data_IF_534302573274
#
_entry.id   IF_534302573274
#
_cell.length_a   1.000
_cell.length_b   1.000
_cell.length_c   1.000
_cell.angle_alpha   90.00
_cell.angle_beta   90.00
_cell.angle_gamma   90.00
#
_symmetry.space_group_name_H-M   'P 1'
#
loop_
_entity.id
_entity.type
_entity.pdbx_description
1 polymer ?
#
# COMPACT_ATOMS: atom_id res chain seq x y z
N UNK A 1 -12.03 -32.87 19.16
CA UNK A 1 -13.04 -32.47 18.33
C UNK A 1 -12.00 -33.07 16.66
N UNK A 2 -12.34 -34.50 16.05
CA UNK A 2 -11.31 -34.73 14.82
C UNK A 2 -11.94 -34.07 13.93
N UNK A 3 -10.92 -33.22 13.16
CA UNK A 3 -11.57 -32.30 11.99
C UNK A 3 -11.89 -33.48 10.85
N UNK A 4 -12.77 -32.87 10.35
CA UNK A 4 -13.33 -33.48 9.07
C UNK A 4 -13.12 -32.96 7.91
N UNK A 5 -12.71 -33.84 6.74
CA UNK A 5 -12.31 -33.17 5.50
C UNK A 5 -13.89 -32.29 4.77
N UNK A 6 -13.29 -31.72 3.82
CA UNK A 6 -13.72 -30.94 2.91
C UNK A 6 -13.14 -32.02 1.68
N UNK A 7 -13.91 -32.19 0.79
CA UNK A 7 -13.88 -32.94 -0.52
C UNK A 7 -13.51 -31.08 -1.77
N UNK A 8 -11.96 -31.60 -2.25
CA UNK A 8 -11.81 -30.98 -2.83
C UNK A 8 -10.22 -30.15 -2.40
N UNK A 9 -10.14 -30.31 -0.86
CA UNK A 9 -9.32 -29.53 -0.16
C UNK A 9 -8.32 -30.21 0.97
N UNK A 10 -7.12 -30.98 0.67
CA UNK A 10 -6.66 -31.28 2.06
C UNK A 10 -6.14 -30.79 3.24
N UNK A 11 -5.98 -29.39 2.65
CA UNK A 11 -5.20 -28.36 3.68
C UNK A 11 -6.03 -27.21 4.38
N UNK A 12 -7.51 -27.71 4.52
CA UNK A 12 -8.16 -26.52 5.29
C UNK A 12 -9.40 -27.34 6.18
N UNK A 13 -9.17 -27.27 7.51
CA UNK A 13 -9.77 -27.88 8.43
C UNK A 13 -11.24 -27.11 9.08
N UNK A 14 -12.09 -26.78 8.35
CA UNK A 14 -12.96 -25.92 9.48
C UNK A 14 -14.03 -26.50 9.90
N UNK A 15 -13.97 -26.13 11.39
CA UNK A 15 -14.55 -26.88 12.64
C UNK A 15 -16.32 -26.77 12.40
N UNK A 16 -17.22 -27.58 11.37
CA UNK A 16 -18.23 -27.38 11.07
C UNK A 16 -18.60 -28.51 10.49
N UNK A 17 -19.74 -29.70 11.26
CA UNK A 17 -20.12 -30.41 11.10
C UNK A 17 -20.99 -30.71 9.71
N UNK A 18 -19.89 -30.78 8.47
CA UNK A 18 -20.86 -30.46 7.01
C UNK A 18 -21.88 -31.54 6.60
N UNK A 19 -22.99 -30.82 5.71
CA UNK A 19 -24.55 -31.21 6.06
C UNK A 19 -24.30 -32.63 5.32
N UNK A 20 -25.69 -32.79 5.16
CA UNK A 20 -26.05 -34.55 4.89
C UNK A 20 -25.50 -34.64 3.25
N UNK A 21 -24.73 -35.80 3.11
CA UNK A 21 -24.65 -35.62 1.62
C UNK A 21 -25.66 -36.47 0.64
N UNK A 22 -25.44 -35.78 -0.64
CA UNK A 22 -27.07 -35.78 -1.05
C UNK A 22 -27.20 -36.94 -1.62
N UNK A 23 -26.66 -38.82 -1.33
CA UNK A 23 -27.44 -39.46 -1.88
C UNK A 23 -27.99 -40.07 -0.25
N UNK A 24 -27.92 -39.35 1.01
CA UNK A 24 -28.23 -39.80 1.85
C UNK A 24 -29.65 -39.30 2.25
N UNK A 25 -30.38 -38.21 2.06
CA UNK A 25 -31.34 -37.40 1.95
C UNK A 25 -32.14 -37.39 0.46
N UNK A 26 -33.57 -37.73 0.02
CA UNK A 26 -34.25 -37.40 -0.63
C UNK A 26 -34.58 -36.16 -1.29
N UNK A 27 -34.78 -35.71 -2.31
CA UNK A 27 -34.82 -34.36 -2.65
C UNK A 27 -36.04 -33.54 -2.25
N UNK A 28 -37.05 -34.53 -1.67
CA UNK A 28 -38.59 -34.01 -0.88
C UNK A 28 -38.16 -33.98 0.05
N UNK A 29 -37.42 -34.88 1.20
CA UNK A 29 -37.39 -34.50 2.56
C UNK A 29 -36.08 -33.13 2.96
N UNK A 30 -35.41 -32.94 1.60
CA UNK A 30 -34.79 -32.26 1.84
C UNK A 30 -35.31 -30.37 1.41
N UNK A 31 -36.30 -30.50 0.58
CA UNK A 31 -36.96 -29.26 0.32
C UNK A 31 -37.97 -29.20 1.55
N UNK A 32 -38.91 -29.99 1.92
CA UNK A 32 -39.45 -29.79 3.37
C UNK A 32 -38.88 -29.48 4.38
N UNK A 33 -37.37 -29.27 4.45
CA UNK A 33 -36.46 -29.15 5.62
C UNK A 33 -36.13 -27.73 5.49
N UNK A 34 -35.90 -27.09 3.95
CA UNK A 34 -35.97 -25.86 3.52
C UNK A 34 -34.21 -25.70 2.92
N UNK A 35 -33.32 -26.83 3.05
CA UNK A 35 -32.29 -27.38 2.75
C UNK A 35 -31.75 -27.33 1.27
N UNK A 36 -30.68 -26.78 0.91
CA UNK A 36 -30.15 -26.88 -0.51
C UNK A 36 -29.13 -27.00 -0.62
N UNK A 37 -29.26 -27.84 -2.39
CA UNK A 37 -27.71 -28.59 -2.53
C UNK A 37 -26.59 -27.57 -2.75
N UNK A 38 -25.39 -27.93 -1.73
CA UNK A 38 -23.91 -27.18 -2.24
C UNK A 38 -22.80 -27.75 -1.72
N UNK A 39 -21.84 -28.23 -3.45
CA UNK A 39 -20.91 -29.20 -3.47
C UNK A 39 -21.31 -30.52 -3.13
N UNK A 40 -22.22 -31.23 -3.75
CA UNK A 40 -22.58 -32.27 -3.14
C UNK A 40 -23.98 -32.61 -2.01
N UNK A 41 -23.92 -31.80 -1.18
CA UNK A 41 -24.28 -31.86 0.30
C UNK A 41 -25.68 -30.89 0.58
N UNK A 42 -26.67 -31.40 1.19
CA UNK A 42 -28.13 -30.37 1.60
C UNK A 42 -27.37 -29.68 3.22
N UNK A 43 -27.30 -28.68 2.40
CA UNK A 43 -27.33 -27.49 4.01
C UNK A 43 -28.21 -26.49 3.79
N UNK A 44 -28.14 -25.64 5.09
CA UNK A 44 -29.59 -25.16 5.61
C UNK A 44 -28.69 -23.70 4.29
N UNK A 45 -30.21 -22.58 4.40
CA UNK A 45 -29.64 -21.73 3.50
C UNK A 45 -28.36 -20.59 4.03
N UNK A 46 -28.31 -20.63 5.98
CA UNK A 46 -27.91 -20.03 6.50
C UNK A 46 -26.28 -20.75 6.26
N UNK A 47 -26.13 -22.16 6.42
CA UNK A 47 -24.60 -22.77 5.96
C UNK A 47 -23.91 -22.28 4.78
N UNK A 48 -25.22 -22.60 3.91
CA UNK A 48 -24.21 -22.26 2.38
C UNK A 48 -23.88 -20.99 2.33
N UNK A 49 -24.49 -20.03 2.96
CA UNK A 49 -24.59 -18.62 3.07
C UNK A 49 -22.77 -18.50 3.99
N UNK A 50 -22.49 -19.10 4.82
CA UNK A 50 -21.27 -19.15 5.58
C UNK A 50 -20.02 -19.69 4.81
N UNK A 51 -20.47 -21.04 3.92
CA UNK A 51 -19.99 -21.77 3.65
C UNK A 51 -19.27 -21.06 2.04
N UNK A 52 -20.06 -20.25 1.12
CA UNK A 52 -20.10 -19.50 0.16
C UNK A 52 -19.35 -18.33 0.69
N UNK A 53 -18.83 -17.43 2.13
CA UNK A 53 -17.91 -16.64 2.16
C UNK A 53 -16.98 -17.14 3.10
N UNK A 54 -16.40 -18.24 3.53
CA UNK A 54 -15.38 -18.88 3.35
C UNK A 54 -14.59 -19.43 2.43
N UNK A 55 -15.46 -19.89 1.67
CA UNK A 55 -14.69 -20.37 0.60
C UNK A 55 -14.39 -18.93 -0.41
N UNK A 56 -15.05 -17.99 -0.63
CA UNK A 56 -14.86 -16.37 -1.36
C UNK A 56 -13.84 -15.90 -0.48
N UNK A 57 -13.63 -16.00 0.48
CA UNK A 57 -12.59 -15.18 1.17
C UNK A 57 -10.88 -16.26 1.46
N UNK A 58 -11.27 -17.09 1.14
CA UNK A 58 -9.64 -18.38 0.72
C UNK A 58 -9.77 -18.34 -0.57
N UNK A 59 -10.52 -18.12 -1.92
CA UNK A 59 -10.26 -17.78 -3.15
C UNK A 59 -9.39 -16.35 -3.02
N UNK A 60 -9.71 -15.63 -2.42
CA UNK A 60 -9.61 -13.82 -2.62
C UNK A 60 -8.13 -14.16 -2.04
N UNK A 61 -7.52 -14.49 -0.47
CA UNK A 61 -6.34 -15.04 -0.09
C UNK A 61 -5.46 -15.19 -1.48
N UNK A 62 -5.85 -16.31 -1.70
CA UNK A 62 -5.17 -16.99 -2.95
C UNK A 62 -4.62 -15.70 -3.58
N UNK A 63 -5.66 -15.42 -4.27
CA UNK A 63 -5.54 -13.79 -5.63
C UNK A 63 -4.40 -12.89 -5.13
N UNK A 64 -4.68 -12.45 -3.78
CA UNK A 64 -4.01 -11.65 -3.10
C UNK A 64 -2.77 -12.08 -2.96
N UNK A 65 -2.75 -13.43 -2.56
CA UNK A 65 -0.84 -13.97 -2.82
C UNK A 65 -0.23 -13.97 -4.24
N UNK A 66 -1.43 -14.28 -4.80
CA UNK A 66 -0.30 -14.50 -6.55
C UNK A 66 -0.44 -13.24 -6.82
N UNK A 67 -0.68 -11.95 -6.75
CA UNK A 67 -0.77 -10.41 -7.01
C UNK A 67 0.68 -10.39 -6.49
N UNK A 68 1.01 -10.63 -5.02
CA UNK A 68 2.17 -10.05 -4.47
C UNK A 68 3.26 -10.80 -5.40
N UNK A 69 3.33 -12.08 -5.52
CA UNK A 69 4.23 -12.82 -6.48
C UNK A 69 4.69 -12.14 -7.82
N UNK A 70 3.31 -12.04 -8.43
CA UNK A 70 3.22 -11.11 -9.60
C UNK A 70 3.84 -9.46 -9.44
N UNK A 71 3.58 -9.31 -8.51
CA UNK A 71 4.06 -7.61 -8.09
C UNK A 71 5.80 -7.60 -7.78
N UNK A 72 6.02 -8.82 -6.98
CA UNK A 72 7.51 -9.33 -7.13
C UNK A 72 8.41 -9.46 -8.29
N UNK A 73 7.17 -10.43 -9.35
CA UNK A 73 7.75 -10.58 -10.65
C UNK A 73 8.39 -9.62 -11.43
N UNK A 74 7.50 -8.66 -11.02
CA UNK A 74 7.34 -6.88 -12.18
C UNK A 74 8.92 -6.26 -11.21
N UNK A 75 8.98 -6.24 -10.54
CA UNK A 75 10.22 -5.39 -9.55
C UNK A 75 11.67 -6.71 -10.28
N UNK A 76 11.64 -8.17 -10.38
CA UNK A 76 12.70 -8.85 -10.61
C UNK A 76 12.82 -8.31 -12.58
N UNK A 77 11.99 -8.38 -13.39
CA UNK A 77 11.98 -7.72 -14.81
C UNK A 77 12.66 -6.57 -14.82
N UNK A 78 12.22 -5.65 -14.00
CA UNK A 78 12.69 -4.54 -14.29
C UNK A 78 14.35 -4.03 -13.36
N UNK A 79 14.88 -5.16 -13.09
CA UNK A 79 16.15 -4.66 -11.80
C UNK A 79 17.14 -4.27 -12.89
N UNK A 80 17.49 -4.63 -14.19
CA UNK A 80 18.30 -3.43 -15.12
C UNK A 80 18.52 -2.46 -15.07
N UNK A 81 16.88 -1.82 -14.77
CA UNK A 81 16.55 -0.61 -15.42
C UNK A 81 16.31 0.34 -13.40
N UNK A 82 16.35 -0.29 -12.59
CA UNK A 82 16.50 0.19 -11.47
C UNK A 82 17.82 -0.12 -10.73
N UNK A 83 18.87 -0.81 -11.16
CA UNK A 83 20.06 -0.68 -10.82
C UNK A 83 21.12 0.44 -11.34
N UNK A 84 20.46 1.33 -12.16
CA UNK A 84 20.81 2.64 -12.93
C UNK A 84 20.93 3.62 -12.03
N UNK A 85 20.12 3.40 -10.24
CA UNK A 85 20.24 4.62 -9.65
C UNK A 85 21.14 4.13 -8.29
N UNK A 86 20.95 4.55 -7.23
CA UNK A 86 21.83 4.57 -6.14
C UNK A 86 21.90 3.17 -6.03
N UNK A 87 23.21 2.49 -5.44
CA UNK A 87 23.38 1.16 -5.31
C UNK A 87 22.50 0.93 -3.53
N UNK A 88 22.29 1.53 -2.92
CA UNK A 88 21.41 1.57 -1.68
C UNK A 88 19.79 1.36 -2.05
N UNK A 89 19.49 2.54 -3.24
CA UNK A 89 18.01 2.01 -3.33
C UNK A 89 17.75 1.49 -4.30
N UNK A 90 18.24 0.44 -4.77
CA UNK A 90 18.70 -0.63 -5.61
C UNK A 90 18.43 -1.86 -4.84
N UNK A 91 19.14 -1.71 -3.69
CA UNK A 91 19.43 -2.96 -2.68
C UNK A 91 18.33 -3.17 -1.96
N UNK A 92 17.71 -1.88 -1.85
CA UNK A 92 16.45 -1.61 -0.38
C UNK A 92 14.91 -2.51 -1.13
N UNK A 93 14.87 -1.87 -2.68
CA UNK A 93 13.82 -1.96 -3.25
C UNK A 93 13.78 -3.98 -4.15
N UNK A 94 14.94 -4.30 -4.52
CA UNK A 94 15.43 -5.97 -4.05
C UNK A 94 14.81 -6.56 -3.06
N UNK A 95 15.03 -6.23 -1.88
CA UNK A 95 14.95 -6.69 -0.64
C UNK A 95 13.55 -6.79 -0.30
N UNK A 96 12.60 -5.07 -0.47
CA UNK A 96 11.71 -5.31 -0.61
C UNK A 96 10.53 -6.26 -1.28
N UNK A 97 11.19 -6.70 -2.66
CA UNK A 97 10.69 -7.50 -3.66
C UNK A 97 10.62 -8.76 -2.97
N UNK A 98 12.07 -9.24 -2.69
CA UNK A 98 11.57 -10.99 -1.79
C UNK A 98 10.91 -10.87 -0.77
N UNK A 99 10.70 -9.78 0.06
CA UNK A 99 9.80 -9.96 1.20
C UNK A 99 8.32 -10.20 0.98
N UNK A 100 7.82 -9.40 -0.08
CA UNK A 100 6.96 -9.27 -1.21
C UNK A 100 6.55 -10.88 -1.53
N UNK A 101 7.28 -11.57 -2.44
CA UNK A 101 7.28 -12.32 -2.98
C UNK A 101 7.08 -13.61 -1.73
N UNK A 102 7.51 -13.47 -0.50
CA UNK A 102 7.49 -14.76 0.31
C UNK A 102 6.62 -14.52 1.23
N UNK A 103 6.00 -13.27 1.23
CA UNK A 103 4.80 -12.97 1.84
C UNK A 103 3.89 -13.35 1.14
N UNK A 104 3.61 -13.72 -0.09
CA UNK A 104 2.72 -14.04 -1.16
C UNK A 104 2.29 -15.14 -1.04
N UNK A 105 3.69 -15.89 -0.66
CA UNK A 105 4.11 -17.27 -1.14
C UNK A 105 3.25 -18.04 0.23
N UNK A 106 3.58 -17.30 1.71
CA UNK A 106 2.75 -17.45 3.05
C UNK A 106 1.51 -17.42 2.73
N UNK A 107 0.86 -16.81 2.11
CA UNK A 107 -0.97 -16.06 1.68
C UNK A 107 -1.42 -17.35 1.29
N UNK A 108 -0.40 -17.96 -0.10
CA UNK A 108 -0.91 -18.78 -0.49
C UNK A 108 -0.82 -20.47 0.34
N UNK A 109 -0.21 -20.39 1.22
CA UNK A 109 0.19 -21.21 2.35
C UNK A 109 -0.77 -21.16 3.58
N UNK A 110 -1.05 -20.45 3.80
CA UNK A 110 -1.95 -19.76 4.91
C UNK A 110 -0.78 -20.11 5.79
N UNK A 111 0.44 -19.49 6.02
CA UNK A 111 0.90 -19.32 7.07
C UNK A 111 0.79 -18.27 7.83
N UNK A 112 0.63 -18.23 9.59
CA UNK A 112 -0.12 -17.29 10.53
C UNK A 112 0.55 -16.54 10.46
N UNK A 113 1.77 -16.04 9.99
CA UNK A 113 2.62 -14.75 10.10
C UNK A 113 2.22 -13.77 8.82
N UNK A 114 1.87 -14.57 7.24
CA UNK A 114 1.60 -13.95 6.25
C UNK A 114 0.82 -12.88 5.95
N UNK A 115 -0.21 -13.39 7.14
CA UNK A 115 -1.49 -12.12 6.97
C UNK A 115 -0.72 -10.77 7.79
N UNK A 116 -0.30 -10.68 9.13
CA UNK A 116 0.58 -9.70 9.17
C UNK A 116 1.17 -8.76 8.13
N UNK A 117 2.21 -9.76 7.58
CA UNK A 117 2.96 -9.46 6.65
C UNK A 117 1.95 -8.79 5.64
N UNK A 118 1.63 -9.27 4.91
CA UNK A 118 0.43 -8.66 4.64
C UNK A 118 -0.26 -7.48 4.09
N UNK A 119 -0.43 -7.12 5.64
CA UNK A 119 -1.39 -6.33 6.23
C UNK A 119 -0.13 -4.79 5.98
N UNK A 120 1.13 -5.04 6.31
CA UNK A 120 2.28 -4.10 6.17
C UNK A 120 2.52 -3.85 4.95
N UNK A 121 2.75 -5.07 4.11
CA UNK A 121 2.85 -4.72 2.56
C UNK A 121 1.85 -3.81 1.79
N UNK A 122 0.57 -3.83 2.10
CA UNK A 122 -0.84 -3.27 1.77
C UNK A 122 -1.23 -1.92 2.22
N UNK A 123 -0.61 -1.60 3.78
CA UNK A 123 -0.28 -0.06 4.46
C UNK A 123 1.05 0.46 3.56
N UNK A 124 1.86 -0.21 3.13
CA UNK A 124 3.07 0.40 2.14
C UNK A 124 2.66 0.85 1.06
N UNK A 125 1.45 0.04 0.43
CA UNK A 125 0.64 0.55 -1.27
C UNK A 125 0.26 1.82 -0.96
N UNK A 126 0.00 2.56 0.23
CA UNK A 126 -0.89 3.75 0.72
C UNK A 126 0.26 4.53 0.79
N UNK A 127 1.47 4.59 0.73
CA UNK A 127 2.43 5.37 1.52
C UNK A 127 3.55 5.79 0.47
N UNK A 128 4.25 4.48 -0.20
CA UNK A 128 4.58 4.23 -1.27
C UNK A 128 4.64 5.28 -2.39
N UNK A 129 3.46 5.70 -2.81
CA UNK A 129 3.48 6.52 -4.07
C UNK A 129 3.60 7.75 -3.30
N UNK A 130 4.08 8.52 -2.50
CA UNK A 130 3.70 10.05 -1.83
C UNK A 130 5.58 9.75 -1.50
N UNK A 131 6.13 8.38 -1.76
CA UNK A 131 7.66 8.43 -1.68
C UNK A 131 8.14 9.02 -2.94
N UNK A 132 9.65 9.75 -2.81
CA UNK A 132 10.27 10.65 -4.06
C UNK A 132 10.91 8.94 -4.66
N UNK A 133 10.91 7.59 -4.35
CA UNK A 133 11.02 6.55 -4.55
C UNK A 133 10.49 5.90 -5.82
N UNK A 134 9.01 5.92 -5.92
CA UNK A 134 7.71 5.83 -6.63
C UNK A 134 6.69 6.79 -7.26
N UNK A 135 6.91 7.58 -7.34
CA UNK A 135 6.30 9.41 -7.92
C UNK A 135 5.87 9.01 -8.91
N UNK A 136 5.75 7.76 -9.48
CA UNK A 136 5.52 7.97 -11.25
C UNK A 136 3.95 8.28 -11.04
N UNK A 137 3.74 9.40 -11.60
CA UNK A 137 2.23 9.66 -11.58
C UNK A 137 1.20 8.41 -12.38
N UNK A 138 1.59 7.71 -13.17
CA UNK A 138 0.69 6.53 -13.33
C UNK A 138 0.35 5.73 -12.99
N UNK A 139 1.08 4.61 -11.81
CA UNK A 139 1.02 3.88 -10.87
C UNK A 139 0.49 4.17 -9.74
N UNK A 140 -0.09 5.09 -9.62
CA UNK A 140 -0.16 5.65 -7.97
C UNK A 140 -1.45 5.17 -7.18
N UNK A 141 -2.38 5.51 -8.58
CA UNK A 141 -3.50 5.32 -8.05
C UNK A 141 -4.13 3.27 -8.53
N UNK A 142 -2.94 2.76 -8.85
CA UNK A 142 -3.66 1.14 -9.20
C UNK A 142 -2.86 0.67 -7.99
N UNK A 143 -1.78 1.16 -7.77
CA UNK A 143 -1.22 1.06 -5.71
C UNK A 143 -2.39 1.18 -4.53
N UNK A 144 -2.45 2.83 -4.56
CA UNK A 144 -3.37 2.82 -3.48
C UNK A 144 -4.87 1.96 -3.98
N UNK A 145 -5.42 1.78 -4.90
CA UNK A 145 -7.00 0.82 -5.18
C UNK A 145 -6.33 -0.99 -4.84
N UNK A 146 -5.02 -1.30 -5.07
CA UNK A 146 -4.85 -2.54 -4.55
C UNK A 146 -4.19 -2.66 -2.92
N UNK A 147 -3.38 -1.47 -2.25
CA UNK A 147 -3.74 -1.05 -1.34
C UNK A 147 -5.03 -1.62 -0.70
N UNK A 148 -6.59 -0.62 -0.43
CA UNK A 148 -7.47 -0.52 -0.08
C UNK A 148 -8.20 -1.88 -0.06
N UNK A 149 -7.82 -2.73 -1.44
CA UNK A 149 -8.66 -3.83 -1.62
C UNK A 149 -7.71 -4.98 -0.94
N UNK A 150 -7.09 -5.21 -0.58
CA UNK A 150 -5.92 -5.93 0.17
C UNK A 150 -6.27 -6.10 1.95
N UNK A 151 -6.01 -4.37 2.00
CA UNK A 151 -6.81 -4.43 3.57
C UNK A 151 -7.97 -5.10 3.52
N UNK A 152 -8.88 -4.56 2.74
CA UNK A 152 -10.93 -4.99 2.79
C UNK A 152 -10.62 -6.58 3.36
N UNK A 153 -9.86 -7.31 2.20
CA UNK A 153 -9.86 -8.63 2.06
C UNK A 153 -9.13 -9.22 3.53
N UNK A 154 -7.37 -8.91 3.86
CA UNK A 154 -7.32 -9.49 5.08
C UNK A 154 -8.00 -9.29 6.33
N UNK A 155 -8.45 -8.04 6.66
CA UNK A 155 -8.78 -7.50 7.45
C UNK A 155 -10.08 -8.15 8.32
N UNK A 156 -10.89 -8.78 7.12
CA UNK A 156 -12.47 -9.35 7.33
C UNK A 156 -11.92 -10.21 8.00
N UNK A 157 -13.26 -10.50 8.75
CA UNK A 157 -13.10 -11.60 9.78
C UNK A 157 -13.19 -13.10 9.72
N UNK A 158 -13.56 -13.19 8.58
CA UNK A 158 -13.04 -14.74 7.50
C UNK A 158 -11.72 -14.59 7.19
N UNK A 159 -10.93 -14.06 6.70
CA UNK A 159 -9.70 -14.17 6.61
C UNK A 159 -9.12 -14.41 7.94
N UNK A 160 -9.02 -13.77 8.97
CA UNK A 160 -8.88 -13.90 10.50
C UNK A 160 -8.80 -15.36 10.89
N UNK A 161 -10.10 -16.02 10.71
CA UNK A 161 -10.32 -17.47 10.63
C UNK A 161 -9.70 -18.27 10.13
N UNK A 162 -9.13 -17.93 9.04
CA UNK A 162 -8.26 -18.87 8.18
C UNK A 162 -7.00 -18.70 8.93
N UNK A 163 -6.61 -17.92 9.03
CA UNK A 163 -5.25 -17.79 9.47
C UNK A 163 -4.89 -17.79 10.90
N UNK A 164 -6.01 -17.74 11.34
CA UNK A 164 -5.96 -18.13 13.03
C UNK A 164 -7.74 -19.14 13.27
N UNK A 165 -7.87 -19.80 13.30
CA UNK A 165 -8.86 -21.13 13.57
C UNK A 165 -8.96 -20.50 15.53
N UNK A 166 -9.59 -19.73 15.97
CA UNK A 166 -10.27 -19.55 17.66
C UNK A 166 -10.88 -21.20 17.98
N UNK A 167 -9.90 -21.73 18.70
CA UNK A 167 -10.33 -22.86 19.50
C UNK A 167 -11.01 -21.88 20.40
N UNK A 168 -12.44 -22.45 20.56
CA UNK A 168 -13.46 -21.41 21.23
C UNK A 168 -12.69 -20.86 22.78
N UNK A 169 -12.56 -20.28 22.34
CA UNK A 169 -11.89 -19.02 23.81
C UNK A 169 -12.60 -18.06 24.04
N UNK A 170 -12.93 -17.98 25.68
CA UNK A 170 -13.98 -17.19 26.79
C UNK A 170 -14.17 -16.41 26.02
N UNK A 171 -15.51 -15.37 25.91
CA UNK A 171 -15.66 -14.37 25.52
C UNK A 171 -14.99 -13.20 26.68
N UNK A 172 -14.22 -12.84 27.28
CA UNK A 172 -13.69 -12.53 28.43
C UNK A 172 -12.50 -12.03 27.28
N UNK A 173 -11.33 -12.95 26.83
CA UNK A 173 -10.13 -12.55 25.88
C UNK A 173 -10.67 -11.86 25.14
N UNK A 174 -11.74 -11.90 24.59
CA UNK A 174 -11.93 -11.66 23.00
C UNK A 174 -12.01 -10.10 23.19
N UNK A 175 -12.39 -9.61 23.98
CA UNK A 175 -12.29 -7.93 24.30
C UNK A 175 -10.95 -7.73 24.18
N UNK A 176 -9.99 -7.94 24.93
CA UNK A 176 -8.31 -7.57 24.82
C UNK A 176 -8.09 -7.32 23.78
N UNK A 177 -8.46 -8.60 22.59
CA UNK A 177 -7.24 -8.61 21.47
C UNK A 177 -8.25 -7.63 20.20
N UNK A 178 -10.00 -7.39 20.62
CA UNK A 178 -10.24 -6.52 20.21
C UNK A 178 -9.75 -5.11 19.71
N UNK A 179 -9.41 -4.76 21.06
CA UNK A 179 -8.96 -3.44 21.55
C UNK A 179 -7.05 -3.05 21.19
N UNK A 180 -6.38 -4.35 21.20
CA UNK A 180 -5.06 -4.12 20.33
C UNK A 180 -4.56 -4.03 18.80
N UNK A 181 -5.88 -4.97 18.09
CA UNK A 181 -6.24 -4.58 16.88
C UNK A 181 -6.76 -3.40 16.29
N UNK A 182 -7.35 -3.11 16.93
CA UNK A 182 -8.16 -1.06 17.02
C UNK A 182 -7.13 -0.33 17.09
N UNK A 183 -6.13 -0.31 18.11
CA UNK A 183 -5.23 0.58 18.29
C UNK A 183 -3.95 -0.24 17.42
N UNK A 184 -3.72 -1.07 16.83
CA UNK A 184 -2.79 -1.18 15.68
C UNK A 184 -3.61 -0.50 14.18
N UNK A 185 -4.71 -0.40 14.20
CA UNK A 185 -5.30 0.07 13.01
C UNK A 185 -5.14 1.92 13.31
N UNK A 186 -5.18 2.47 14.47
CA UNK A 186 -5.49 3.71 14.75
C UNK A 186 -3.92 4.04 15.16
N UNK A 187 -2.94 3.60 15.03
CA UNK A 187 -1.09 3.96 15.27
C UNK A 187 -0.91 4.06 13.48
N UNK A 188 -1.21 2.70 12.66
CA UNK A 188 -1.13 2.85 11.22
C UNK A 188 -1.51 4.33 10.85
N UNK A 189 -3.18 4.79 10.57
CA UNK A 189 -3.24 5.79 10.41
C UNK A 189 -2.65 6.76 10.75
N UNK A 190 -2.49 7.42 11.97
CA UNK A 190 -1.65 8.12 12.59
C UNK A 190 -0.18 8.26 11.68
N UNK A 191 0.50 7.46 11.53
CA UNK A 191 1.70 7.44 10.98
C UNK A 191 1.69 7.87 9.54
N UNK A 192 0.48 7.15 8.38
CA UNK A 192 -0.47 7.86 7.21
C UNK A 192 -0.38 9.08 7.75
N UNK A 193 -1.24 9.38 8.55
CA UNK A 193 -1.49 11.47 8.81
C UNK A 193 -0.54 11.84 8.73
N UNK A 194 0.57 11.37 9.61
CA UNK A 194 1.73 12.39 9.81
C UNK A 194 2.75 12.14 8.65
N UNK A 195 2.98 11.34 8.04
CA UNK A 195 3.52 11.51 6.97
C UNK A 195 3.23 12.11 5.99
N UNK A 196 1.88 12.05 5.63
CA UNK A 196 1.30 12.90 4.07
C UNK A 196 1.11 14.37 5.02
N UNK A 197 0.84 14.55 6.17
CA UNK A 197 0.98 15.87 6.73
C UNK A 197 2.41 16.69 7.10
N UNK A 198 3.56 15.89 6.77
CA UNK A 198 5.05 16.04 6.44
C UNK A 198 5.44 16.40 5.27
N UNK A 199 4.50 15.55 4.49
CA UNK A 199 4.76 15.82 2.86
C UNK A 199 3.70 17.43 2.64
N UNK A 200 2.61 18.01 2.99
CA UNK A 200 2.24 18.94 2.80
C UNK A 200 2.76 20.00 3.42
N UNK A 201 3.28 19.88 4.22
CA UNK A 201 4.60 20.67 5.25
C UNK A 201 5.44 21.00 4.46
N UNK A 202 6.36 20.15 3.77
CA UNK A 202 7.60 20.32 2.95
C UNK A 202 7.23 20.85 1.38
N UNK A 203 6.03 20.44 0.83
CA UNK A 203 5.62 21.09 -0.39
C UNK A 203 5.49 22.55 0.01
N UNK A 204 4.67 23.32 1.34
CA UNK A 204 4.50 24.42 2.00
C UNK A 204 5.49 25.05 1.80
N UNK A 205 6.42 24.72 2.21
CA UNK A 205 7.29 25.11 2.76
C UNK A 205 9.07 25.82 1.51
N UNK A 206 8.43 24.50 0.26
CA UNK A 206 9.26 24.72 -0.53
C UNK A 206 8.36 26.44 -1.50
N UNK A 207 7.26 26.18 -1.79
CA UNK A 207 6.39 27.48 -1.98
C UNK A 207 7.12 28.24 -1.29
N UNK A 208 7.24 29.20 -0.22
CA UNK A 208 7.92 29.63 0.27
C UNK A 208 8.94 30.20 0.13
N UNK A 209 9.54 28.80 0.11
CA UNK A 209 11.23 29.32 -0.14
C UNK A 209 11.14 29.83 -1.42
N UNK A 210 10.51 29.55 -2.75
CA UNK A 210 10.30 29.54 -4.00
C UNK A 210 10.22 31.23 -3.82
N UNK A 211 9.26 31.74 -3.24
CA UNK A 211 8.54 33.03 -3.35
C UNK A 211 9.42 33.61 -2.64
N UNK A 212 10.29 33.60 -1.54
CA UNK A 212 10.97 34.27 -0.69
C UNK A 212 12.09 34.51 -1.80
N UNK A 213 12.69 33.33 -2.73
CA UNK A 213 13.80 33.54 -3.62
C UNK A 213 14.08 34.75 -4.66
N UNK A 214 12.44 34.32 -4.92
CA UNK A 214 11.81 35.29 -5.96
C UNK A 214 11.82 36.81 -5.41
N UNK A 215 11.25 36.76 -4.61
CA UNK A 215 10.87 38.42 -3.63
C UNK A 215 12.61 39.18 -3.56
N UNK A 216 13.72 38.43 -3.18
CA UNK A 216 14.99 38.59 -3.11
C UNK A 216 15.91 39.21 -4.21
N UNK A 217 15.24 38.67 -5.30
CA UNK A 217 15.43 39.31 -6.78
C UNK A 217 15.00 40.47 -7.28
N UNK A 218 16.13 41.81 -6.55
CA UNK A 218 15.22 42.86 -7.00
C UNK A 218 16.22 43.65 -8.62
N UNK A 219 15.43 44.56 -8.95
CA UNK A 219 15.63 44.61 -10.13
C UNK A 219 17.34 45.92 -10.11
N UNK A 220 18.41 45.51 -10.86
CA UNK A 220 19.43 45.96 -10.85
C UNK A 220 20.33 45.47 -10.03
N UNK A 221 19.78 44.72 -9.36
CA UNK A 221 20.98 43.78 -8.40
C UNK A 221 22.05 43.32 -9.31
N UNK A 222 23.07 43.34 -8.72
CA UNK A 222 24.33 42.28 -9.47
C UNK A 222 24.10 40.69 -9.49
N UNK A 223 23.90 39.43 -10.42
CA UNK A 223 23.81 38.48 -10.43
C UNK A 223 24.66 37.80 -9.25
N UNK A 224 26.24 38.11 -9.34
CA UNK A 224 26.54 37.50 -8.47
C UNK A 224 25.96 37.64 -6.75
N UNK A 225 25.73 38.79 -6.50
CA UNK A 225 25.65 39.04 -4.99
C UNK A 225 24.57 38.09 -4.76
N UNK A 226 23.30 38.25 -5.76
CA UNK A 226 22.27 37.65 -5.24
C UNK A 226 22.44 36.06 -5.61
N UNK A 227 23.02 35.80 -5.93
CA UNK A 227 23.20 33.94 -6.12
C UNK A 227 24.44 33.65 -4.50
N UNK A 228 24.95 34.67 -4.06
CA UNK A 228 25.70 34.44 -3.09
C UNK A 228 24.58 34.35 -1.81
N UNK A 229 23.76 34.94 -1.88
CA UNK A 229 22.45 34.59 -0.19
C UNK A 229 21.89 33.05 -0.60
N UNK A 230 22.59 32.46 -1.44
CA UNK A 230 21.49 31.01 -1.69
C UNK A 230 22.52 29.85 -1.46
N UNK A 231 22.21 28.96 0.19
CA UNK A 231 23.29 27.97 0.50
C UNK A 231 23.08 26.84 -0.38
N UNK A 232 24.19 26.68 -0.96
CA UNK A 232 24.06 25.40 -2.11
C UNK A 232 23.33 24.13 -1.85
N UNK A 233 23.39 24.23 -0.47
CA UNK A 233 22.33 22.60 0.21
C UNK A 233 21.02 23.20 -0.12
N UNK A 234 19.84 24.05 -0.05
CA UNK A 234 18.81 24.47 0.17
C UNK A 234 18.57 24.37 -1.33
N UNK A 235 18.96 24.82 -2.18
CA UNK A 235 18.59 25.22 -3.89
C UNK A 235 19.50 24.51 -4.72
N UNK A 236 19.25 23.79 -6.04
CA UNK A 236 19.59 23.57 -7.20
C UNK A 236 19.53 24.67 -8.19
N UNK A 237 20.46 25.47 -8.55
CA UNK A 237 20.69 26.50 -9.44
C UNK A 237 20.89 26.14 -10.71
N UNK A 238 20.21 26.49 -12.41
CA UNK A 238 20.24 26.09 -12.79
C UNK A 238 20.13 27.31 -13.77
N UNK A 239 21.18 27.77 -14.22
CA UNK A 239 21.77 28.37 -15.22
C UNK A 239 21.56 28.39 -16.50
N UNK A 240 21.20 29.76 -17.33
CA UNK A 240 20.56 29.55 -18.63
C UNK A 240 21.44 30.82 -18.96
N UNK A 241 21.07 31.49 -20.10
CA UNK A 241 21.86 32.02 -20.94
C UNK A 241 21.12 33.85 -20.50
N UNK A 242 19.59 33.87 -20.25
CA UNK A 242 18.97 34.77 -20.18
C UNK A 242 18.10 34.92 -18.56
N UNK A 243 18.32 33.49 -18.29
CA UNK A 243 17.70 33.59 -16.75
C UNK A 243 18.46 32.60 -15.80
N UNK A 244 18.27 32.24 -14.61
CA UNK A 244 18.71 31.58 -13.80
C UNK A 244 17.35 31.12 -13.05
N UNK A 245 16.99 29.51 -13.17
CA UNK A 245 15.91 29.21 -12.29
C UNK A 245 16.75 28.41 -10.78
N UNK A 246 16.25 28.94 -9.56
CA UNK A 246 16.18 28.28 -8.19
C UNK A 246 15.20 27.63 -8.10
N UNK A 247 15.40 25.74 -7.90
CA UNK A 247 14.52 25.08 -7.08
C UNK A 247 14.78 24.73 -6.05
N UNK A 248 13.92 24.82 -4.88
CA UNK A 248 14.26 24.54 -4.07
C UNK A 248 14.77 22.82 -4.00
N UNK A 249 15.67 22.54 -3.09
CA UNK A 249 15.68 20.75 -2.57
C UNK A 249 14.65 20.14 -1.94
N UNK A 250 13.98 21.28 -1.51
CA UNK A 250 12.53 20.30 -0.56
C UNK A 250 11.44 20.25 -1.54
N UNK A 251 10.06 19.99 -0.70
CA UNK A 251 9.11 19.56 -1.93
C UNK A 251 9.20 19.36 -3.64
N UNK A 252 10.18 18.55 -3.57
CA UNK A 252 10.11 17.39 -4.79
C UNK A 252 10.52 18.43 -6.21
N UNK A 253 10.75 19.80 -6.30
CA UNK A 253 11.65 20.76 -6.88
C UNK A 253 10.07 21.00 -7.99
N UNK A 254 9.01 21.08 -7.44
CA UNK A 254 7.79 21.42 -8.42
C UNK A 254 7.43 23.25 -8.18
N UNK A 255 8.31 23.59 -7.06
CA UNK A 255 8.20 24.83 -7.36
C UNK A 255 9.27 25.49 -7.43
N UNK A 256 9.86 26.68 -8.18
CA UNK A 256 10.86 27.23 -8.07
C UNK A 256 10.54 28.80 -8.77
N UNK A 257 11.77 29.60 -8.34
CA UNK A 257 12.05 30.51 -9.04
C UNK A 257 12.55 31.03 -10.08
N UNK A 258 12.28 31.99 -11.15
CA UNK A 258 12.85 32.08 -12.31
C UNK A 258 13.15 33.75 -12.28
N UNK A 259 14.99 34.21 -12.20
CA UNK A 259 15.43 35.09 -12.50
C UNK A 259 15.57 35.53 -13.75
N UNK A 260 15.32 36.71 -14.60
CA UNK A 260 16.10 37.16 -15.80
C UNK A 260 16.98 38.10 -15.49
N UNK A 261 17.77 38.05 -16.15
CA UNK A 261 19.35 38.82 -16.35
C UNK A 261 19.69 39.26 -17.57
N UNK A 262 20.07 40.27 -17.87
CA UNK A 262 20.96 41.00 -18.90
C UNK A 262 22.55 40.13 -18.96
N UNK A 263 23.09 39.16 -18.00
CA UNK A 263 24.33 38.86 -17.96
C UNK A 263 25.59 39.59 -16.96
N UNK A 264 25.18 40.55 -15.99
CA UNK A 264 25.35 41.20 -15.14
C UNK A 264 24.49 41.77 -14.32
N UNK A 265 23.15 42.42 -14.76
CA UNK A 265 22.30 42.29 -13.41
C UNK A 265 20.62 41.85 -13.49
N UNK A 266 20.07 41.57 -12.76
CA UNK A 266 18.57 41.70 -12.77
C UNK A 266 17.68 42.01 -13.65
N UNK A 267 16.89 41.54 -14.69
CA UNK A 267 15.95 42.35 -15.14
C UNK A 267 14.46 42.14 -14.32
N UNK A 268 14.38 41.01 -14.20
CA UNK A 268 12.91 40.65 -13.13
C UNK A 268 12.99 39.46 -12.89
N UNK A 269 12.28 39.00 -12.00
CA UNK A 269 11.41 37.34 -11.44
C UNK A 269 10.25 36.95 -11.37
N UNK A 270 10.35 35.86 -11.47
CA UNK A 270 8.89 35.07 -11.26
C UNK A 270 9.08 34.02 -10.65
N UNK A 271 7.92 33.31 -9.81
CA UNK A 271 7.95 31.91 -9.21
C UNK A 271 6.80 31.21 -10.43
N UNK A 272 7.48 29.96 -10.42
CA UNK A 272 6.78 28.96 -11.68
C UNK A 272 6.55 28.08 -10.69
N UNK A 273 5.53 27.11 -11.41
CA UNK A 273 5.35 25.41 -10.74
C UNK A 273 5.09 24.75 -12.08
N UNK A 274 5.73 24.05 -11.78
CA UNK A 274 6.22 22.53 -12.84
C UNK A 274 5.33 21.48 -12.39
N UNK A 275 3.87 21.73 -13.23
CA UNK A 275 2.85 20.26 -13.17
C UNK A 275 3.62 18.99 -13.53
#
# INVERSE_FOLDING_TARGET
MLKKYQPGRPDFLINTDWGIPSDQLSKEAAESRGLKIFHGRWVSKTEKKQLKDEQNSYLTIRIIGSLLILFALAVAINIWQISRGIFLSTFLIVLYGLVVAACGIGLIRFARFARYLAILIFISFLVLPFTPLLADEKGSPLLIVLGVMGLYYLLRRTARKIFWPEKESNPADNKNKSSVLRKGIYLVVLFVFLSVGYFVYEMSQAKYMAADACMRATKGMPLKDYLSIFPKNDYKIIRRAEYIILVPERGMGRNYCSVSHDGQRITGSKTGFND
#
